data_IF_717588707605
#
_entry.id   IF_717588707605
#
_cell.length_a   1.000
_cell.length_b   1.000
_cell.length_c   1.000
_cell.angle_alpha   90.00
_cell.angle_beta   90.00
_cell.angle_gamma   90.00
#
_symmetry.space_group_name_H-M   'P 1'
#
loop_
_entity.id
_entity.type
_entity.pdbx_description
1 polymer ?
#
# COMPACT_ATOMS: atom_id res chain seq x y z
N UNK A 1 -21.92 10.74 -6.40
CA UNK A 1 -21.14 10.66 -4.81
C UNK A 1 -20.91 9.07 -5.36
N UNK A 2 -20.23 8.29 -5.08
CA UNK A 2 -20.48 6.61 -5.13
C UNK A 2 -20.85 5.99 -3.71
N UNK A 3 -21.65 4.62 -4.34
CA UNK A 3 -22.30 4.08 -3.17
C UNK A 3 -21.71 2.88 -2.68
N UNK A 4 -20.98 2.34 -3.61
CA UNK A 4 -20.44 0.84 -3.78
C UNK A 4 -18.92 0.71 -4.06
N UNK A 5 -18.39 0.16 -4.01
CA UNK A 5 -16.66 -0.16 -4.40
C UNK A 5 -16.41 -0.42 -6.25
N UNK A 6 -17.64 -1.27 -6.40
CA UNK A 6 -17.94 -0.96 -7.81
C UNK A 6 -17.97 -0.10 -9.23
N UNK A 7 -19.05 1.10 -8.37
CA UNK A 7 -19.17 2.25 -8.65
C UNK A 7 -17.56 3.02 -9.06
N UNK A 8 -16.99 3.04 -7.44
CA UNK A 8 -15.91 3.57 -7.60
C UNK A 8 -14.54 2.52 -8.83
N UNK A 9 -14.45 1.79 -8.74
CA UNK A 9 -13.75 0.87 -9.56
C UNK A 9 -13.78 1.61 -10.95
N UNK A 10 -15.22 1.33 -11.48
CA UNK A 10 -15.46 1.88 -12.86
C UNK A 10 -15.31 3.19 -13.02
N UNK A 11 -15.16 4.00 -11.94
CA UNK A 11 -14.87 5.75 -12.50
C UNK A 11 -13.15 5.64 -12.51
N UNK A 12 -12.23 5.30 -11.61
CA UNK A 12 -11.10 4.88 -11.50
C UNK A 12 -10.67 4.39 -13.19
N UNK A 13 -11.39 3.15 -13.57
CA UNK A 13 -11.06 2.59 -14.12
C UNK A 13 -11.25 3.78 -15.89
N UNK A 14 -12.50 4.17 -15.79
CA UNK A 14 -12.81 5.24 -16.57
C UNK A 14 -11.61 6.40 -16.93
N UNK A 15 -11.31 7.00 -15.87
CA UNK A 15 -10.23 7.66 -15.92
C UNK A 15 -8.74 7.93 -16.79
N UNK A 16 -8.37 6.21 -16.84
CA UNK A 16 -7.11 5.97 -17.06
C UNK A 16 -6.07 6.39 -16.53
N UNK A 17 -6.18 6.52 -15.53
CA UNK A 17 -4.70 6.87 -14.50
C UNK A 17 -4.54 5.61 -13.90
N UNK A 18 -3.34 5.21 -14.09
CA UNK A 18 -3.15 4.01 -12.97
C UNK A 18 -1.62 4.80 -12.28
N UNK A 19 -2.30 4.57 -10.65
CA UNK A 19 -1.68 4.65 -10.12
C UNK A 19 -0.37 3.41 -9.36
N UNK A 20 0.53 3.70 -9.00
CA UNK A 20 1.43 3.01 -8.51
C UNK A 20 1.70 2.55 -6.93
N UNK A 21 1.66 1.37 -6.91
CA UNK A 21 1.79 1.52 -5.20
C UNK A 21 3.50 0.70 -5.19
N UNK A 22 3.69 1.42 -3.60
CA UNK A 22 4.95 1.06 -3.49
C UNK A 22 4.87 -0.14 -2.22
N UNK A 23 4.99 -1.51 -2.53
CA UNK A 23 4.77 -2.21 -1.34
C UNK A 23 5.76 -2.54 -0.55
N UNK A 24 5.92 -2.49 0.54
CA UNK A 24 7.07 -2.95 1.70
C UNK A 24 6.63 -3.94 2.45
N UNK A 25 7.77 -4.89 2.25
CA UNK A 25 8.18 -6.79 2.28
C UNK A 25 6.89 -6.81 1.29
N UNK A 26 6.87 -7.04 0.43
CA UNK A 26 5.90 -7.87 -0.65
C UNK A 26 5.87 -9.54 -0.50
N UNK A 27 7.12 -9.85 0.14
CA UNK A 27 6.92 -11.58 0.28
C UNK A 27 5.86 -11.81 1.33
N UNK A 28 4.70 -11.71 1.01
CA UNK A 28 3.86 -12.01 2.07
C UNK A 28 2.34 -11.71 1.07
N UNK A 29 1.73 -12.95 1.07
CA UNK A 29 0.94 -13.59 -0.20
C UNK A 29 -0.44 -12.80 0.26
N UNK A 30 -1.05 -12.36 1.18
CA UNK A 30 -2.11 -11.33 1.20
C UNK A 30 -2.09 -10.16 0.51
N UNK A 31 -1.04 -9.00 1.09
CA UNK A 31 -0.71 -8.21 0.49
C UNK A 31 -0.23 -8.21 -1.16
N UNK A 32 0.51 -9.00 -1.34
CA UNK A 32 1.08 -9.49 -2.96
C UNK A 32 -0.46 -10.21 -3.48
N UNK A 33 -1.31 -10.37 -3.14
CA UNK A 33 -2.29 -11.06 -4.01
C UNK A 33 -3.29 -9.36 -4.37
N UNK A 34 -3.09 -8.73 -2.97
CA UNK A 34 -3.83 -7.42 -3.23
C UNK A 34 -3.89 -6.62 -4.36
N UNK A 35 -2.21 -6.80 -4.70
CA UNK A 35 -1.51 -5.64 -5.81
C UNK A 35 -2.48 -6.32 -6.87
N UNK A 36 -1.55 -7.80 -6.73
CA UNK A 36 -1.86 -8.63 -7.99
C UNK A 36 -3.22 -8.28 -8.60
N UNK A 37 -4.44 -8.53 -8.33
CA UNK A 37 -5.60 -8.34 -8.55
C UNK A 37 -5.93 -6.89 -9.03
N UNK A 38 -5.59 -5.70 -8.03
CA UNK A 38 -5.55 -4.68 -8.81
C UNK A 38 -4.96 -4.22 -10.00
N UNK A 39 -3.85 -4.52 -10.13
CA UNK A 39 -3.16 -4.70 -11.22
C UNK A 39 -3.36 -5.61 -12.39
N UNK A 40 -4.22 -6.68 -12.50
CA UNK A 40 -5.20 -7.54 -13.28
C UNK A 40 -6.32 -6.51 -13.68
N UNK A 41 -7.16 -5.69 -12.89
CA UNK A 41 -7.67 -4.91 -13.17
C UNK A 41 -7.80 -3.70 -13.55
N UNK A 42 -6.45 -3.19 -13.96
CA UNK A 42 -5.89 -2.29 -14.52
C UNK A 42 -5.99 -0.76 -13.71
N UNK A 43 -6.04 -1.17 -12.25
CA UNK A 43 -6.63 -0.34 -11.40
C UNK A 43 -5.35 0.53 -10.80
N UNK A 44 -3.94 -0.49 -10.75
CA UNK A 44 -2.12 -0.31 -10.27
C UNK A 44 -1.58 -0.79 -10.83
N UNK A 45 -0.27 0.20 -10.77
CA UNK A 45 1.02 -0.42 -11.23
C UNK A 45 1.92 -1.04 -9.84
N UNK A 46 2.74 -1.95 -9.11
CA UNK A 46 3.54 -2.24 -8.21
C UNK A 46 4.65 -2.34 -8.60
N UNK A 47 5.55 -1.25 -7.54
CA UNK A 47 6.93 -1.99 -7.33
C UNK A 47 6.49 -2.76 -5.73
N UNK A 48 7.75 -3.99 -6.14
CA UNK A 48 7.46 -4.98 -5.22
C UNK A 48 9.04 -4.96 -4.25
N UNK A 49 8.97 -4.46 -2.93
CA UNK A 49 9.78 -4.45 -1.82
C UNK A 49 10.17 -5.48 -1.09
N UNK A 50 11.10 -6.09 -0.87
CA UNK A 50 11.56 -7.83 -0.31
C UNK A 50 12.02 -8.46 -0.74
N UNK A 51 12.36 -9.65 -0.36
CA UNK A 51 13.18 -11.13 -0.79
C UNK A 51 12.70 -11.46 -2.19
N UNK A 52 13.55 -11.11 -2.94
CA UNK A 52 13.18 -10.70 -4.65
C UNK A 52 12.88 -12.46 -4.75
N UNK A 53 13.08 -13.47 -4.53
CA UNK A 53 13.18 -14.87 -4.62
C UNK A 53 12.01 -15.21 -4.06
N UNK A 54 11.85 -14.90 -3.26
CA UNK A 54 9.99 -15.22 -2.64
C UNK A 54 8.92 -14.51 -3.48
N UNK A 55 9.42 -12.73 -3.52
CA UNK A 55 8.61 -12.32 -4.33
C UNK A 55 7.94 -12.84 -5.72
N UNK A 56 9.02 -13.32 -6.20
CA UNK A 56 9.11 -14.30 -7.68
C UNK A 56 8.29 -15.51 -7.45
N UNK A 57 8.60 -16.10 -6.73
CA UNK A 57 7.96 -17.71 -6.37
C UNK A 57 6.85 -17.41 -6.34
N UNK A 58 6.24 -16.56 -5.60
CA UNK A 58 4.24 -15.96 -5.13
C UNK A 58 4.08 -15.59 -6.50
N UNK A 59 4.35 -14.64 -7.06
CA UNK A 59 4.12 -13.87 -8.38
C UNK A 59 3.80 -15.34 -9.27
N UNK A 60 4.93 -16.46 -9.66
CA UNK A 60 4.81 -17.61 -10.45
C UNK A 60 3.11 -18.28 -10.02
N UNK A 61 3.90 -18.58 -8.71
CA UNK A 61 1.96 -19.21 -8.37
C UNK A 61 1.01 -18.54 -8.17
N UNK A 62 0.81 -17.26 -8.31
CA UNK A 62 -0.54 -16.51 -8.85
C UNK A 62 -0.18 -16.23 -10.26
N UNK A 63 0.31 -16.99 -11.02
CA UNK A 63 0.24 -17.28 -12.55
C UNK A 63 0.98 -15.90 -13.38
N UNK A 64 1.75 -15.05 -12.51
CA UNK A 64 2.05 -14.01 -13.15
C UNK A 64 3.35 -14.13 -13.51
N UNK A 65 4.18 -12.98 -14.27
CA UNK A 65 5.20 -12.98 -15.18
C UNK A 65 6.03 -11.64 -14.25
N UNK A 66 7.06 -11.74 -13.48
CA UNK A 66 8.16 -11.10 -12.63
C UNK A 66 7.96 -9.81 -13.63
N UNK A 67 8.37 -9.98 -14.92
CA UNK A 67 8.76 -8.57 -15.99
C UNK A 67 8.35 -8.26 -15.67
N UNK A 68 6.86 -8.26 -15.05
CA UNK A 68 5.90 -6.99 -15.17
C UNK A 68 5.64 -6.40 -14.01
N UNK A 69 6.49 -6.52 -13.25
CA UNK A 69 6.54 -6.01 -12.02
C UNK A 69 7.98 -5.26 -11.83
N UNK A 70 8.24 -4.27 -10.85
CA UNK A 70 9.70 -3.57 -10.55
C UNK A 70 9.71 -4.21 -9.36
N UNK A 71 10.49 -5.02 -9.38
CA UNK A 71 11.35 -5.47 -7.88
C UNK A 71 12.31 -4.71 -7.19
N UNK A 72 12.32 -4.13 -5.85
CA UNK A 72 13.43 -4.08 -5.20
C UNK A 72 14.35 -5.06 -4.31
N UNK A 73 15.22 -5.53 -4.59
CA UNK A 73 15.44 -6.73 -4.12
C UNK A 73 16.00 -6.23 -2.31
N UNK A 74 15.13 -6.59 -1.23
CA UNK A 74 15.39 -5.99 -0.08
C UNK A 74 15.26 -7.23 1.20
N UNK A 75 16.32 -7.25 1.78
CA UNK A 75 16.60 -8.89 2.88
C UNK A 75 17.52 -7.87 4.12
N UNK A 76 15.66 -6.76 4.96
CA UNK A 76 16.81 -6.47 6.15
C UNK A 76 15.59 -5.59 6.85
N UNK A 77 15.77 -5.20 7.70
CA UNK A 77 15.04 -4.33 9.10
C UNK A 77 13.66 -3.96 8.49
N UNK A 78 12.20 -4.22 8.92
CA UNK A 78 10.94 -3.82 8.23
C UNK A 78 10.88 -2.37 8.40
N UNK A 79 11.62 -1.52 9.09
CA UNK A 79 11.56 -0.25 9.15
C UNK A 79 12.23 0.60 8.03
N UNK A 80 13.36 -0.39 7.39
CA UNK A 80 13.87 0.18 6.22
C UNK A 80 13.14 -0.24 5.18
N UNK A 81 12.76 -1.18 5.07
CA UNK A 81 11.55 -1.61 3.93
C UNK A 81 10.66 -0.63 3.94
N UNK A 82 10.16 -0.23 4.96
CA UNK A 82 8.96 1.04 5.23
C UNK A 82 9.45 2.43 4.36
N UNK A 83 10.91 2.32 4.66
CA UNK A 83 11.59 3.59 4.41
C UNK A 83 11.91 3.77 2.91
N UNK A 84 11.89 2.53 2.56
CA UNK A 84 12.29 2.49 1.04
C UNK A 84 11.54 3.05 0.09
N UNK A 85 9.94 2.24 0.31
CA UNK A 85 8.50 2.64 0.08
C UNK A 85 8.20 3.92 0.12
N UNK A 86 8.79 4.63 1.69
CA UNK A 86 8.36 5.85 1.87
C UNK A 86 8.97 6.68 0.73
N UNK A 87 10.52 6.19 0.51
CA UNK A 87 11.60 7.35 -0.43
C UNK A 87 10.75 7.01 -1.76
N UNK A 88 10.24 5.97 -2.45
CA UNK A 88 9.92 5.93 -3.66
C UNK A 88 8.36 6.83 -3.48
N UNK A 89 7.79 6.48 -2.96
CA UNK A 89 6.68 8.33 -3.23
C UNK A 89 7.01 9.82 -2.69
N UNK A 90 7.97 9.92 -2.09
CA UNK A 90 8.48 10.87 -1.79
C UNK A 90 9.26 11.45 -2.85
N UNK A 91 9.76 10.54 -3.90
CA UNK A 91 10.46 10.92 -5.12
C UNK A 91 9.33 10.73 -6.64
N UNK A 92 8.16 10.43 -6.15
CA UNK A 92 7.40 10.45 -7.41
C UNK A 92 7.61 9.06 -8.11
N UNK A 93 8.03 8.54 -7.64
CA UNK A 93 8.12 6.69 -8.22
C UNK A 93 7.22 6.20 -8.23
N UNK A 94 6.06 6.37 -6.84
CA UNK A 94 5.37 5.72 -6.28
C UNK A 94 3.89 6.41 -5.94
N UNK A 95 2.99 6.74 -5.95
CA UNK A 95 1.90 7.57 -5.26
C UNK A 95 1.81 6.52 -3.88
N UNK A 96 1.65 5.32 -3.34
CA UNK A 96 0.79 5.17 -2.31
C UNK A 96 2.08 4.24 -1.55
N UNK A 97 2.26 4.27 -0.83
CA UNK A 97 2.88 3.29 0.15
C UNK A 97 1.94 2.41 0.71
N UNK A 98 2.67 1.01 0.72
CA UNK A 98 1.40 0.03 0.96
C UNK A 98 2.58 -1.10 2.07
N UNK A 99 2.15 -1.65 3.13
CA UNK A 99 2.56 -2.22 3.76
C UNK A 99 2.37 -4.00 3.68
N UNK A 100 3.19 -4.82 3.49
CA UNK A 100 3.19 -6.36 3.55
C UNK A 100 3.09 -7.02 5.32
N UNK A 101 3.93 -7.66 5.11
CA UNK A 101 4.29 -8.25 6.16
C UNK A 101 5.21 -7.79 7.41
N UNK A 102 5.01 -6.43 8.26
CA UNK A 102 5.74 -5.69 8.44
C UNK A 102 4.69 -5.14 10.02
N UNK A 103 5.13 -4.82 10.71
CA UNK A 103 4.84 -3.68 12.37
C UNK A 103 4.78 -2.43 11.71
N UNK A 104 2.98 -2.02 11.80
CA UNK A 104 2.50 -1.26 11.49
C UNK A 104 2.91 0.30 12.29
N UNK A 105 3.92 -0.33 13.54
CA UNK A 105 4.37 0.88 14.34
C UNK A 105 5.50 1.41 13.42
N UNK A 106 6.12 0.40 12.65
CA UNK A 106 7.41 0.63 12.22
C UNK A 106 6.94 1.27 10.82
N UNK A 107 5.96 0.96 9.88
CA UNK A 107 5.35 2.02 8.82
C UNK A 107 5.15 3.31 9.00
N UNK A 108 4.47 3.51 10.32
CA UNK A 108 3.68 4.57 10.64
C UNK A 108 5.36 5.31 11.10
N UNK A 109 6.36 5.42 11.48
CA UNK A 109 7.58 5.64 11.88
C UNK A 109 8.35 5.71 10.49
N UNK A 110 7.73 5.22 9.52
CA UNK A 110 8.42 6.01 8.59
C UNK A 110 7.67 6.89 7.72
N UNK A 111 6.39 6.80 7.82
CA UNK A 111 5.58 7.44 7.20
C UNK A 111 5.97 9.21 7.89
N UNK A 112 6.01 9.38 9.33
CA UNK A 112 6.10 9.95 10.13
C UNK A 112 7.37 10.81 10.49
N UNK A 113 8.57 10.59 9.53
CA UNK A 113 9.90 10.80 9.86
C UNK A 113 10.06 12.04 9.44
N UNK A 114 10.91 12.91 10.14
CA UNK A 114 11.02 14.71 9.95
C UNK A 114 11.46 14.84 8.62
N UNK A 115 12.87 13.93 8.34
CA UNK A 115 13.19 13.86 7.37
C UNK A 115 12.99 13.30 5.96
N UNK A 116 12.25 12.50 6.00
CA UNK A 116 12.52 11.16 5.02
C UNK A 116 10.74 11.03 4.70
N UNK A 117 10.18 11.09 5.67
CA UNK A 117 8.89 11.12 5.79
C UNK A 117 7.68 11.54 5.06
N UNK A 118 6.40 11.52 4.37
CA UNK A 118 5.52 11.91 3.76
C UNK A 118 4.67 13.56 4.45
N UNK A 119 5.12 13.45 5.97
CA UNK A 119 4.42 14.94 6.31
C UNK A 119 4.77 15.96 5.80
N UNK A 120 3.91 16.87 5.52
CA UNK A 120 4.74 18.54 5.66
C UNK A 120 5.43 18.99 6.65
N UNK A 121 6.71 19.79 6.18
CA UNK A 121 7.12 20.30 7.39
C UNK A 121 6.95 21.00 8.32
N UNK A 122 5.36 21.83 7.99
CA UNK A 122 4.60 22.41 9.17
C UNK A 122 3.90 22.20 9.50
N UNK A 123 3.36 20.89 9.39
CA UNK A 123 2.19 20.14 9.50
C UNK A 123 2.00 19.81 11.30
N UNK A 124 0.89 19.67 11.99
CA UNK A 124 0.78 18.85 13.21
C UNK A 124 1.56 17.38 12.53
N UNK A 125 1.95 16.13 12.88
CA UNK A 125 2.05 14.93 12.72
C UNK A 125 0.56 14.36 13.32
N UNK A 126 0.08 13.89 12.67
CA UNK A 126 -1.02 13.31 13.31
C UNK A 126 -1.18 12.26 12.28
N UNK A 127 -1.58 10.49 12.19
CA UNK A 127 -2.11 10.00 11.37
C UNK A 127 -3.42 9.31 11.59
N UNK A 128 -4.13 9.33 10.80
CA UNK A 128 -5.41 8.87 11.21
C UNK A 128 -5.85 7.58 10.43
N UNK A 129 -6.46 6.65 10.91
CA UNK A 129 -7.35 5.46 9.84
C UNK A 129 -8.58 5.92 9.60
N UNK A 130 -8.92 5.59 8.52
CA UNK A 130 -10.02 5.66 8.02
C UNK A 130 -10.26 4.08 7.36
N UNK A 131 -11.43 3.69 7.66
CA UNK A 131 -11.69 2.25 7.15
C UNK A 131 -12.91 2.05 6.69
N UNK A 132 -12.52 2.28 5.37
CA UNK A 132 -14.26 2.06 4.58
C UNK A 132 -14.71 0.77 4.22
N UNK A 133 -16.19 0.10 4.02
CA UNK A 133 -17.06 -0.70 4.10
C UNK A 133 -18.16 -0.75 3.26
N UNK A 134 -18.49 -1.63 2.75
CA UNK A 134 -19.33 -1.39 1.77
C UNK A 134 -20.86 -1.90 2.75
N UNK A 135 -22.04 -1.50 3.27
CA UNK A 135 -23.15 -2.47 3.31
C UNK A 135 -24.81 -1.96 2.96
N UNK A 136 -25.10 -2.82 2.79
CA UNK A 136 -26.16 -3.08 2.18
C UNK A 136 -26.75 -1.62 0.61
N UNK A 137 -25.49 -1.48 0.22
CA UNK A 137 -25.08 -0.47 -1.04
C UNK A 137 -25.09 0.44 -0.73
N UNK A 138 -24.50 0.93 0.80
CA UNK A 138 -23.64 2.36 0.89
C UNK A 138 -22.29 1.84 1.77
N UNK A 139 -21.51 2.93 1.49
CA UNK A 139 -20.35 3.52 2.43
C UNK A 139 -20.47 3.71 3.18
N UNK A 140 -19.97 2.79 4.30
CA UNK A 140 -19.83 3.01 5.65
C UNK A 140 -18.30 3.37 6.05
N UNK A 141 -17.87 4.49 6.63
CA UNK A 141 -17.21 5.02 7.36
C UNK A 141 -16.37 4.84 8.84
N UNK A 142 -15.15 4.26 9.17
CA UNK A 142 -15.30 3.89 10.82
C UNK A 142 -13.61 5.06 10.44
N UNK A 143 -13.52 6.03 11.18
CA UNK A 143 -12.32 6.48 11.43
C UNK A 143 -11.83 6.85 13.47
N UNK A 144 -10.78 6.61 13.47
CA UNK A 144 -9.91 6.54 14.77
C UNK A 144 -10.45 5.28 15.53
N UNK A 145 -11.13 3.80 14.95
CA UNK A 145 -11.48 3.14 15.66
C UNK A 145 -10.86 2.66 16.47
N UNK A 146 -10.12 3.53 17.68
CA UNK A 146 -9.15 2.72 18.63
C UNK A 146 -10.35 2.17 20.01
N UNK A 147 -9.99 0.98 19.95
CA UNK A 147 -10.40 0.45 21.73
C UNK A 147 -9.62 1.18 22.52
N UNK A 148 -10.38 2.19 23.05
CA UNK A 148 -9.49 3.11 24.38
C UNK A 148 -9.44 1.87 25.82
N UNK A 149 -8.37 0.99 26.04
CA UNK A 149 -8.27 0.52 26.78
C UNK A 149 -7.84 1.38 27.81
N UNK A 150 -8.89 2.23 28.44
CA UNK A 150 -8.62 2.96 29.46
C UNK A 150 -8.29 2.07 30.74
N UNK A 151 -6.83 2.23 31.20
CA UNK A 151 -6.33 1.21 32.50
C UNK A 151 -6.15 2.59 33.41
#
# INVERSE_FOLDING_TARGET
>A
MFTTFKEMEAYVLGQNLKKRIALANAHDEPALSAVVHAKRKGVVEGTLIGKKDMIIDMLHEMGENEADYEIVDFDGEELEAAKIAVKLVKEGKADIPMKGILQTSSFAKAILNKETGLMPQNAKRLLSQVGTFEYEGRFMMITDARSEERR
#
